data_IF_889189659063
#
_entry.id   IF_889189659063
#
_cell.length_a   1.000
_cell.length_b   1.000
_cell.length_c   1.000
_cell.angle_alpha   90.00
_cell.angle_beta   90.00
_cell.angle_gamma   90.00
#
_symmetry.space_group_name_H-M   'P 1'
#
loop_
_entity.id
_entity.type
_entity.pdbx_description
1 polymer ?
#
# COMPACT_ATOMS: atom_id res chain seq x y z
N UNK A 1 7.15 1.22 16.82
CA UNK A 1 6.83 1.58 15.32
C UNK A 1 6.33 2.48 15.08
N UNK A 2 6.64 3.88 14.96
CA UNK A 2 5.84 5.35 14.23
C UNK A 2 5.24 5.15 12.72
N UNK A 3 3.85 4.44 12.32
CA UNK A 3 3.58 4.59 11.23
C UNK A 3 3.23 5.53 9.96
N UNK A 4 3.39 6.97 11.04
CA UNK A 4 3.32 8.43 10.52
C UNK A 4 4.80 8.58 9.68
N UNK A 5 5.95 8.02 10.50
CA UNK A 5 7.14 8.70 10.19
C UNK A 5 6.98 7.20 9.34
N UNK A 6 7.14 6.13 8.76
CA UNK A 6 6.97 5.15 8.22
C UNK A 6 5.92 5.79 7.00
N UNK A 7 5.03 6.21 6.94
CA UNK A 7 4.26 6.42 5.89
C UNK A 7 4.86 7.78 4.85
N UNK A 8 5.91 8.66 6.10
CA UNK A 8 6.51 9.70 5.05
C UNK A 8 8.00 9.29 4.60
N UNK A 9 8.26 8.29 4.95
CA UNK A 9 9.48 7.39 4.12
C UNK A 9 9.37 7.06 3.07
N UNK A 10 8.01 6.02 3.26
CA UNK A 10 7.30 5.58 1.64
C UNK A 10 6.50 6.46 0.92
N UNK A 11 6.34 7.69 1.12
CA UNK A 11 6.04 8.56 -0.08
C UNK A 11 7.13 9.24 -0.66
N UNK A 12 8.61 9.61 0.55
CA UNK A 12 10.09 10.03 -0.06
C UNK A 12 10.08 9.44 -1.12
N UNK A 13 10.12 7.98 -0.81
CA UNK A 13 10.68 6.94 -1.50
C UNK A 13 10.24 6.59 -2.79
N UNK A 14 8.84 6.68 -2.91
CA UNK A 14 8.04 6.18 -4.44
C UNK A 14 8.11 7.49 -4.43
N UNK A 15 7.91 8.97 -4.05
CA UNK A 15 8.18 9.90 -5.29
C UNK A 15 9.71 9.96 -6.15
N UNK A 16 10.70 9.39 -5.55
CA UNK A 16 12.31 8.94 -5.96
C UNK A 16 12.31 8.33 -7.19
N UNK A 17 11.83 7.06 -6.72
CA UNK A 17 11.79 5.78 -7.46
C UNK A 17 10.52 5.76 -8.80
N UNK A 18 9.75 6.20 -8.59
CA UNK A 18 8.80 6.58 -9.75
C UNK A 18 9.07 7.73 -11.01
N UNK A 19 10.84 8.58 -10.20
CA UNK A 19 11.56 9.07 -11.70
C UNK A 19 12.49 8.13 -12.26
N UNK A 20 12.73 6.91 -11.52
CA UNK A 20 13.52 6.50 -12.59
C UNK A 20 12.61 4.95 -13.15
N UNK A 21 12.14 4.10 -11.71
CA UNK A 21 11.04 2.98 -12.38
C UNK A 21 10.11 2.92 -11.68
N UNK A 22 8.84 3.27 -12.24
CA UNK A 22 7.32 3.22 -11.85
C UNK A 22 7.31 2.03 -10.87
N UNK A 23 7.75 0.83 -11.72
CA UNK A 23 7.27 -0.54 -11.00
C UNK A 23 7.71 -0.67 -9.80
N UNK A 24 9.05 -0.23 -9.59
CA UNK A 24 9.30 -0.01 -8.15
C UNK A 24 9.15 0.85 -7.29
N UNK A 25 8.70 2.08 -7.62
CA UNK A 25 7.11 2.67 -7.15
C UNK A 25 6.22 2.19 -6.59
N UNK A 26 5.73 0.94 -7.42
CA UNK A 26 4.19 0.66 -7.38
C UNK A 26 4.43 -0.57 -6.05
N UNK A 27 5.84 -1.38 -6.73
CA UNK A 27 6.14 -2.37 -5.30
C UNK A 27 6.12 -1.78 -4.09
N UNK A 28 6.96 -0.89 -3.72
CA UNK A 28 6.89 -0.41 -2.46
C UNK A 28 5.80 -0.09 -2.02
N UNK A 29 4.68 0.82 -2.32
CA UNK A 29 3.48 0.90 -1.86
C UNK A 29 2.60 -0.26 -1.49
N UNK A 30 2.94 -1.09 -2.90
CA UNK A 30 2.17 -2.54 -2.60
C UNK A 30 2.95 -3.52 -0.85
N UNK A 31 4.36 -3.30 -0.45
CA UNK A 31 4.78 -3.80 0.03
C UNK A 31 4.25 -3.08 1.77
N UNK A 32 4.28 -1.86 1.34
CA UNK A 32 3.58 -1.33 2.93
C UNK A 32 2.00 -1.59 3.12
N UNK A 33 1.13 -1.76 1.96
CA UNK A 33 0.22 -2.30 1.97
C UNK A 33 -0.04 -3.79 2.90
N UNK A 34 0.53 -4.32 2.01
CA UNK A 34 0.87 -6.04 3.05
C UNK A 34 1.30 -5.74 4.47
N UNK A 35 2.34 -5.28 4.46
CA UNK A 35 2.92 -4.80 6.10
C UNK A 35 2.20 -4.31 7.23
N UNK A 36 1.11 -3.15 6.92
CA UNK A 36 0.32 -2.78 7.58
C UNK A 36 -0.80 -3.05 7.79
N UNK A 37 -1.19 -4.23 6.95
CA UNK A 37 -1.98 -5.05 6.71
C UNK A 37 -1.87 -6.73 7.78
N UNK A 38 -1.01 -7.22 7.52
CA UNK A 38 -0.27 -8.27 8.86
C UNK A 38 -0.15 -7.51 9.81
N UNK A 39 0.50 -6.51 10.10
CA UNK A 39 0.84 -5.83 11.72
C UNK A 39 -0.77 -5.94 12.21
N UNK A 40 -1.94 -5.14 11.91
CA UNK A 40 -3.23 -5.32 12.35
C UNK A 40 -3.57 -6.49 12.51
N UNK A 41 -3.32 -7.69 11.42
CA UNK A 41 -3.79 -8.90 11.78
C UNK A 41 -3.12 -9.46 13.38
N UNK A 42 -1.80 -9.30 13.36
CA UNK A 42 -1.04 -9.57 14.58
C UNK A 42 -1.18 -8.88 16.08
N UNK A 43 -2.22 -7.92 15.55
CA UNK A 43 -2.73 -6.91 16.83
C UNK A 43 -1.77 -6.09 17.13
N UNK A 44 -0.68 -5.56 16.65
CA UNK A 44 0.41 -4.68 16.63
C UNK A 44 0.00 -3.23 16.37
N UNK A 45 -0.60 -2.98 15.88
CA UNK A 45 -1.24 -1.49 15.07
C UNK A 45 -2.99 -1.60 15.21
N UNK A 46 -3.40 0.02 15.71
CA UNK A 46 -4.92 -0.44 15.41
C UNK A 46 -5.32 0.28 14.20
N UNK A 47 -6.56 -0.33 13.84
CA UNK A 47 -7.07 0.18 12.55
C UNK A 47 -7.24 1.45 12.81
N UNK A 48 -7.01 2.46 13.36
CA UNK A 48 -7.35 3.96 13.29
C UNK A 48 -5.95 4.69 12.96
N UNK A 49 -4.87 4.01 13.41
CA UNK A 49 -3.54 4.53 12.93
C UNK A 49 -3.27 3.91 11.44
N UNK A 50 -3.62 3.32 10.96
CA UNK A 50 -3.64 2.85 9.56
C UNK A 50 -4.85 3.38 8.91
N UNK A 51 -5.70 3.60 9.20
CA UNK A 51 -6.59 4.43 8.39
C UNK A 51 -6.05 5.71 8.36
N UNK A 52 -5.75 6.42 9.68
CA UNK A 52 -5.28 8.03 9.18
C UNK A 52 -4.13 7.91 8.31
N UNK A 53 -2.75 6.76 8.74
CA UNK A 53 -1.32 6.89 7.37
C UNK A 53 -2.09 6.22 5.85
N UNK A 54 -2.74 5.52 5.50
CA UNK A 54 -3.42 5.23 4.17
C UNK A 54 -3.92 6.41 3.60
N UNK A 55 -4.86 7.35 4.60
CA UNK A 55 -5.53 8.62 3.93
C UNK A 55 -4.52 9.39 3.76
N UNK A 56 -3.53 9.60 4.40
CA UNK A 56 -2.13 10.77 4.61
C UNK A 56 -1.55 9.64 2.98
N UNK A 57 -1.12 8.88 3.03
CA UNK A 57 -0.30 8.28 1.46
C UNK A 57 -0.94 8.48 0.08
N UNK A 58 -2.26 8.09 0.37
CA UNK A 58 -3.25 7.81 -0.99
C UNK A 58 -3.45 9.51 -1.37
N UNK A 59 -3.88 10.66 -0.23
CA UNK A 59 -3.51 11.93 -0.53
C UNK A 59 -2.54 12.22 -0.90
N UNK A 60 -1.95 12.18 -0.42
CA UNK A 60 -0.14 13.06 -0.63
C UNK A 60 0.22 12.32 -2.35
N UNK A 61 0.03 11.13 -2.77
CA UNK A 61 0.34 10.67 -3.74
C UNK A 61 -0.48 11.41 -4.82
N UNK A 62 -1.96 11.48 -4.84
CA UNK A 62 -2.83 11.81 -5.99
C UNK A 62 -2.97 13.27 -6.22
N UNK A 63 -2.59 13.67 -5.64
CA UNK A 63 -2.15 15.82 -5.26
C UNK A 63 -0.80 15.70 -5.87
N UNK A 64 -0.30 15.04 -5.35
CA UNK A 64 1.63 14.85 -6.11
C UNK A 64 1.73 14.32 -7.22
N UNK A 65 2.40 13.08 -7.25
CA UNK A 65 2.44 12.36 -8.61
C UNK A 65 1.75 11.62 -9.16
N UNK A 66 0.76 11.36 -8.75
CA UNK A 66 -0.78 11.21 -9.47
C UNK A 66 0.06 9.92 -10.52
N UNK A 67 0.91 9.13 -10.12
CA UNK A 67 1.35 8.13 -11.05
C UNK A 67 0.87 6.35 -10.16
N UNK A 68 -0.16 6.26 -9.67
CA UNK A 68 0.46 5.11 -8.62
C UNK A 68 -0.81 4.02 -9.59
N UNK A 69 -0.59 2.89 -9.49
CA UNK A 69 -0.86 2.00 -9.93
C UNK A 69 -2.86 2.10 -9.11
N UNK A 70 -3.48 2.40 -10.01
CA UNK A 70 -4.88 2.24 -9.78
C UNK A 70 -5.46 0.93 -8.60
N UNK A 71 -5.28 0.00 -8.73
CA UNK A 71 -5.27 -1.28 -7.86
C UNK A 71 -4.83 -0.76 -6.97
N UNK A 72 -3.56 -0.29 -6.55
CA UNK A 72 -3.07 0.22 -4.93
C UNK A 72 -3.69 1.51 -4.43
N UNK A 73 -4.10 2.35 -5.34
CA UNK A 73 -5.02 3.55 -5.11
C UNK A 73 -6.45 3.22 -4.22
N UNK A 74 -7.07 2.23 -4.58
CA UNK A 74 -8.32 0.46 -4.08
C UNK A 74 -7.58 0.30 -2.81
N UNK A 75 -6.15 -0.25 -2.52
CA UNK A 75 -5.74 -0.73 -1.86
C UNK A 75 -5.99 -0.08 -0.38
N UNK A 76 -4.95 1.60 -0.71
CA UNK A 76 -4.89 2.23 0.02
C UNK A 76 -6.56 2.92 1.01
N UNK A 77 -7.56 2.81 0.12
CA UNK A 77 -8.96 3.04 0.25
C UNK A 77 -9.93 2.10 0.98
N UNK A 78 -9.35 0.85 0.60
CA UNK A 78 -9.81 -0.30 1.74
C UNK A 78 -9.12 -0.13 3.37
N UNK A 79 -7.97 0.81 2.99
CA UNK A 79 -7.23 0.66 4.44
C UNK A 79 -7.65 1.92 5.19
N UNK A 80 -7.98 3.08 4.22
CA UNK A 80 -8.19 4.31 4.20
C UNK A 80 -9.48 4.25 5.29
N UNK A 81 -10.64 3.43 4.97
CA UNK A 81 -12.12 3.09 5.32
C UNK A 81 -11.72 2.44 6.64
N UNK A 82 -10.72 1.28 6.80
CA UNK A 82 -10.21 1.01 8.13
C UNK A 82 -10.46 -0.64 7.85
N UNK A 83 -9.62 -1.13 8.40
CA UNK A 83 -9.43 -2.64 8.71
C UNK A 83 -10.78 -3.34 9.88
N UNK A 84 -11.06 -4.56 9.22
CA UNK A 84 -12.15 -5.20 10.27
C UNK A 84 -11.97 -6.58 9.18
N UNK A 85 -12.22 -7.66 9.91
CA UNK A 85 -12.54 -8.91 9.70
C UNK A 85 -12.87 -9.07 8.31
N UNK A 86 -13.88 -8.31 7.96
CA UNK A 86 -14.51 -8.49 6.26
C UNK A 86 -13.39 -7.89 5.38
N UNK A 87 -13.19 -6.06 5.42
CA UNK A 87 -12.20 -5.59 4.60
C UNK A 87 -11.10 -6.12 4.86
N UNK A 88 -10.31 -6.71 5.99
CA UNK A 88 -9.32 -7.86 5.83
C UNK A 88 -9.10 -8.79 4.84
N UNK A 89 -9.88 -9.67 4.66
CA UNK A 89 -9.82 -10.84 4.14
C UNK A 89 -10.14 -10.37 2.46
N UNK A 90 -11.01 -9.34 2.36
CA UNK A 90 -11.21 -9.12 0.74
C UNK A 90 -9.55 -7.93 0.41
N UNK A 91 -9.12 -7.05 0.98
CA UNK A 91 -7.65 -6.70 1.14
C UNK A 91 -6.44 -7.64 1.13
N UNK A 92 -6.58 -9.02 1.79
CA UNK A 92 -5.53 -9.83 1.85
C UNK A 92 -5.49 -10.65 0.17
N UNK A 93 -7.24 -10.77 -0.10
CA UNK A 93 -7.28 -11.53 -1.38
C UNK A 93 -6.52 -10.62 -2.30
N UNK A 94 -6.78 -9.36 -2.71
CA UNK A 94 -6.61 -8.25 -3.79
C UNK A 94 -4.70 -8.61 -3.68
N UNK A 95 -4.47 -8.07 -2.65
CA UNK A 95 -2.79 -8.57 -2.16
C UNK A 95 -2.56 -10.08 -3.30
N UNK A 96 -2.91 -10.76 -2.49
CA UNK A 96 -2.35 -12.46 -2.89
C UNK A 96 -2.73 -12.02 -4.80
N UNK A 97 -3.33 -11.56 -5.08
CA UNK A 97 -4.06 -11.77 -7.14
C UNK A 97 -2.61 -10.74 -7.47
N UNK A 98 -2.40 -9.45 -6.76
CA UNK A 98 -1.54 -8.68 -7.47
C UNK A 98 0.16 -9.36 -6.75
N UNK A 99 0.27 -9.98 -6.01
CA UNK A 99 1.31 -10.70 -6.08
C UNK A 99 1.71 -11.97 -6.99
N UNK A 100 0.77 -12.76 -7.54
CA UNK A 100 0.42 -13.21 -8.18
C UNK A 100 0.82 -12.99 -9.73
N UNK A 101 0.03 -11.87 -9.84
CA UNK A 101 0.14 -10.93 -11.68
C UNK A 101 1.95 -10.85 -11.69
N UNK A 102 2.40 -10.09 -10.38
CA UNK A 102 3.91 -9.58 -10.21
C UNK A 102 4.80 -11.11 -10.56
N UNK A 103 4.52 -12.10 -10.23
CA UNK A 103 5.38 -13.28 -10.58
C UNK A 103 5.09 -13.77 -11.52
N UNK A 104 4.36 -13.30 -12.33
CA UNK A 104 3.96 -14.66 -13.76
C UNK A 104 4.56 -13.33 -14.53
N UNK A 105 4.59 -12.06 -14.62
CA UNK A 105 4.99 -11.38 -15.34
C UNK A 105 6.59 -11.46 -15.98
N UNK A 106 6.90 -11.69 -14.58
CA UNK A 106 8.68 -11.68 -14.19
C UNK A 106 9.37 -13.55 -14.87
N UNK A 107 8.06 -14.31 -15.54
CA UNK A 107 8.45 -15.49 -15.90
C UNK A 107 8.31 -15.75 -17.20
N UNK A 108 7.73 -14.80 -18.14
CA UNK A 108 7.35 -14.23 -19.17
C UNK A 108 8.56 -14.03 -19.98
N UNK A 109 9.42 -13.94 -19.67
CA UNK A 109 11.06 -12.81 -19.72
C UNK A 109 11.52 -14.09 -20.04
#
# INVERSE_FOLDING_TARGET
>A
MDLKELACDVLSAYSRLIEENLDEGNRLVMHFVGLVTYLWRAKAVKTSEISKVASYLRKAIIEGPDMLNPYLVELLGILEEGLNETNYAELAEKLKMLEQEERLDRLEV
#
